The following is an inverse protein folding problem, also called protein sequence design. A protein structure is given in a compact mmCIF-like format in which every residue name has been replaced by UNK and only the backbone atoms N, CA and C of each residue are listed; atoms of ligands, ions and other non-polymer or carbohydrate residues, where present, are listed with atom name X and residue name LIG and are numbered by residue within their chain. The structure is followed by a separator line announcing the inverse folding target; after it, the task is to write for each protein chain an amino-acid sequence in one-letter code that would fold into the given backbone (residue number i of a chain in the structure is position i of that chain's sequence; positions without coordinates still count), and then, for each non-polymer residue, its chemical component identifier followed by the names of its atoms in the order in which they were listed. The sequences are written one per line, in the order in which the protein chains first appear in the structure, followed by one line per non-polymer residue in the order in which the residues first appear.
data_IF_442726054254
#
_entry.id   IF_442726054254
#
_cell.length_a   1.000
_cell.length_b   1.000
_cell.length_c   1.000
_cell.angle_alpha   90.00
_cell.angle_beta   90.00
_cell.angle_gamma   90.00
#
_symmetry.space_group_name_H-M   'P 1'
#
loop_
_entity.id
_entity.type
_entity.pdbx_description
1 polymer ?
#
# COMPACT_ATOMS: atom_id res chain seq x y z
N UNK A 1 -78.40 26.36 13.09
CA UNK A 1 -77.36 26.51 11.53
C UNK A 1 -76.14 27.30 11.53
N UNK A 2 -75.39 27.47 12.34
CA UNK A 2 -74.66 28.71 12.80
C UNK A 2 -72.55 28.26 12.80
N UNK A 3 -72.10 28.68 11.96
CA UNK A 3 -70.56 28.51 11.95
C UNK A 3 -69.71 28.49 10.55
N UNK A 4 -70.17 29.90 10.06
CA UNK A 4 -68.81 29.94 8.94
C UNK A 4 -67.91 30.96 9.49
N UNK A 5 -66.81 30.57 10.23
CA UNK A 5 -66.31 31.36 11.05
C UNK A 5 -64.66 31.55 10.05
N UNK A 6 -64.93 32.99 9.57
CA UNK A 6 -63.90 33.64 8.41
C UNK A 6 -63.44 34.82 8.93
N UNK A 7 -63.57 35.30 10.29
CA UNK A 7 -62.59 36.57 10.55
C UNK A 7 -61.47 36.62 10.99
N UNK A 8 -60.67 36.45 9.41
CA UNK A 8 -59.03 36.59 8.99
C UNK A 8 -58.70 37.31 8.21
N UNK A 9 -59.46 38.81 8.72
CA UNK A 9 -58.29 39.66 7.50
C UNK A 9 -57.59 39.23 6.59
N UNK A 10 -57.20 39.31 5.64
CA UNK A 10 -56.04 39.32 4.76
C UNK A 10 -54.97 40.29 4.69
N UNK A 11 -53.82 39.68 5.03
CA UNK A 11 -52.63 40.13 5.16
C UNK A 11 -52.44 41.29 4.67
N UNK A 12 -52.38 42.50 4.85
CA UNK A 12 -52.00 43.62 3.98
C UNK A 12 -50.37 43.22 3.06
N UNK A 13 -50.35 43.34 1.85
CA UNK A 13 -48.87 43.70 1.07
C UNK A 13 -47.95 43.76 1.85
N UNK A 14 -48.15 44.83 2.49
CA UNK A 14 -46.74 45.14 3.40
C UNK A 14 -46.11 43.97 4.49
N UNK A 15 -47.74 43.65 4.76
CA UNK A 15 -47.24 42.09 6.05
C UNK A 15 -46.47 40.83 5.33
N UNK A 16 -47.30 40.99 4.14
CA UNK A 16 -46.15 39.71 3.31
C UNK A 16 -44.59 39.71 3.31
N UNK A 17 -44.67 41.13 3.12
CA UNK A 17 -43.19 41.56 2.49
C UNK A 17 -42.42 41.83 3.98
N UNK A 18 -43.06 42.06 4.91
CA UNK A 18 -42.13 41.82 6.45
C UNK A 18 -41.92 40.13 6.77
N UNK A 19 -42.86 39.69 6.54
CA UNK A 19 -43.12 37.96 6.63
C UNK A 19 -41.70 37.54 6.16
N UNK A 20 -41.87 37.64 4.78
CA UNK A 20 -40.57 37.62 3.63
C UNK A 20 -39.12 37.85 4.08
N UNK A 21 -39.00 38.70 4.70
CA UNK A 21 -37.90 39.28 5.17
C UNK A 21 -37.52 38.84 6.78
N UNK A 22 -38.73 38.32 7.36
CA UNK A 22 -38.26 37.81 9.00
C UNK A 22 -38.30 36.19 8.04
N UNK A 23 -37.78 35.87 6.91
CA UNK A 23 -37.16 34.45 6.88
C UNK A 23 -36.13 34.02 7.77
N UNK A 24 -36.72 33.09 8.65
CA UNK A 24 -36.20 32.06 9.47
C UNK A 24 -34.74 31.58 8.81
N UNK A 25 -33.91 31.85 8.83
CA UNK A 25 -32.99 31.79 8.85
C UNK A 25 -32.79 30.74 9.19
N UNK A 26 -33.21 29.07 8.44
CA UNK A 26 -32.68 27.94 9.01
C UNK A 26 -31.10 27.61 8.86
N UNK A 27 -30.51 28.35 10.02
CA UNK A 27 -29.60 27.21 9.82
C UNK A 27 -29.65 26.15 9.85
N UNK A 28 -29.74 25.56 8.69
CA UNK A 28 -29.18 24.74 8.28
C UNK A 28 -28.24 23.78 9.20
N UNK A 29 -28.52 23.03 10.29
CA UNK A 29 -27.53 22.95 11.44
C UNK A 29 -26.52 22.08 10.53
N UNK A 30 -25.64 22.49 10.23
CA UNK A 30 -24.38 21.55 9.49
C UNK A 30 -24.25 20.47 10.36
N UNK A 31 -25.25 19.06 10.09
CA UNK A 31 -24.54 18.44 10.83
C UNK A 31 -23.09 18.21 11.14
N UNK A 32 -22.51 17.82 12.13
CA UNK A 32 -21.30 17.87 12.28
C UNK A 32 -20.45 16.75 11.86
N UNK A 33 -19.93 17.53 10.55
CA UNK A 33 -19.03 16.35 9.88
C UNK A 33 -18.51 15.24 10.41
N UNK A 34 -18.57 14.28 9.63
CA UNK A 34 -18.69 12.95 9.83
C UNK A 34 -16.80 12.90 10.30
N UNK A 35 -16.71 11.77 10.94
CA UNK A 35 -14.91 12.17 11.23
C UNK A 35 -14.35 11.74 10.16
N UNK A 36 -14.84 11.22 8.65
CA UNK A 36 -14.08 11.03 7.50
C UNK A 36 -14.20 12.47 6.84
N UNK A 37 -15.08 12.91 6.58
CA UNK A 37 -14.92 14.32 6.10
C UNK A 37 -14.36 15.48 7.27
N UNK A 38 -13.52 15.30 8.18
CA UNK A 38 -12.78 15.84 8.75
C UNK A 38 -11.18 15.67 8.54
N UNK A 39 -11.27 14.15 8.69
CA UNK A 39 -9.49 13.86 8.39
C UNK A 39 -9.45 14.25 6.56
N UNK A 40 -10.37 14.60 6.18
CA UNK A 40 -10.10 14.79 4.49
C UNK A 40 -9.99 16.31 3.87
N UNK A 41 -9.96 17.18 5.21
CA UNK A 41 -10.14 18.59 5.32
C UNK A 41 -9.00 19.07 5.53
N UNK A 42 -7.76 18.73 6.11
CA UNK A 42 -6.39 18.97 6.11
C UNK A 42 -5.36 17.65 5.48
N UNK A 43 -4.96 18.31 5.29
CA UNK A 43 -3.78 17.31 4.38
C UNK A 43 -3.14 16.79 4.89
N UNK A 44 -2.71 16.79 6.04
CA UNK A 44 -2.19 15.45 7.20
C UNK A 44 -2.51 14.63 7.67
N UNK A 45 -4.04 15.05 7.84
CA UNK A 45 -4.74 14.32 8.67
C UNK A 45 -5.16 13.50 7.37
N UNK A 46 -5.42 13.78 6.56
CA UNK A 46 -6.57 13.07 4.65
C UNK A 46 -5.30 11.90 4.66
N UNK A 47 -3.91 12.77 4.82
CA UNK A 47 -2.77 11.22 4.35
C UNK A 47 -3.17 10.27 5.58
N UNK A 48 -2.85 10.68 6.74
CA UNK A 48 -3.07 9.62 8.04
C UNK A 48 -4.28 8.83 7.59
N UNK A 49 -5.21 9.12 7.48
CA UNK A 49 -6.40 8.72 6.96
C UNK A 49 -6.62 7.54 5.75
N UNK A 50 -5.42 7.86 4.91
CA UNK A 50 -5.61 7.06 3.51
C UNK A 50 -4.49 6.17 3.63
N UNK A 51 -3.58 6.31 4.90
CA UNK A 51 -2.83 5.16 5.36
C UNK A 51 -3.93 4.46 5.95
N UNK A 52 -4.29 4.39 6.99
CA UNK A 52 -5.08 3.91 7.78
C UNK A 52 -6.32 3.25 6.64
N UNK A 53 -6.72 3.63 5.59
CA UNK A 53 -7.52 3.08 4.76
C UNK A 53 -6.55 1.76 3.68
N UNK A 54 -5.91 2.35 3.56
CA UNK A 54 -5.00 1.10 2.88
C UNK A 54 -4.47 -0.18 4.00
N UNK A 55 -4.48 0.24 5.30
CA UNK A 55 -4.01 -0.73 5.96
C UNK A 55 -5.70 -1.94 6.08
N UNK A 56 -6.89 -1.10 5.80
CA UNK A 56 -7.91 -2.11 5.97
C UNK A 56 -8.34 -2.93 4.95
N UNK A 57 -7.89 -2.11 3.57
CA UNK A 57 -8.03 -2.70 2.28
C UNK A 57 -6.73 -3.50 2.03
N UNK A 58 -5.77 -3.71 2.58
CA UNK A 58 -4.34 -4.77 2.03
C UNK A 58 -4.51 -6.11 2.71
N UNK A 59 -5.74 -6.36 3.75
CA UNK A 59 -5.80 -7.40 4.33
C UNK A 59 -4.32 -8.16 4.98
N UNK A 60 -4.35 -9.52 5.27
CA UNK A 60 -3.28 -10.05 6.04
C UNK A 60 -1.75 -8.87 6.26
N UNK A 61 -1.52 -8.45 4.49
CA UNK A 61 -0.43 -7.19 4.44
C UNK A 61 -0.62 -6.23 5.13
N UNK A 62 -1.39 -5.96 5.79
CA UNK A 62 -1.36 -4.65 6.29
C UNK A 62 -1.45 -4.69 8.15
N UNK A 63 -1.24 -6.18 8.43
CA UNK A 63 -1.24 -6.03 10.02
C UNK A 63 0.13 -5.41 10.47
N UNK A 64 0.12 -5.11 11.85
CA UNK A 64 1.40 -4.51 12.25
C UNK A 64 2.63 -5.72 12.39
N UNK A 65 2.09 -7.24 12.21
CA UNK A 65 2.73 -8.43 12.09
C UNK A 65 3.61 -8.56 10.69
N UNK A 66 2.45 -8.07 9.50
CA UNK A 66 3.25 -8.64 8.44
C UNK A 66 4.98 -7.28 8.09
N UNK A 67 4.17 -6.06 8.89
CA UNK A 67 5.41 -4.98 8.89
C UNK A 67 6.61 -4.63 10.12
N UNK A 68 6.54 -5.93 10.95
CA UNK A 68 7.51 -6.26 12.06
C UNK A 68 8.44 -7.53 10.93
N UNK A 69 7.76 -8.77 10.76
CA UNK A 69 8.58 -9.83 9.60
C UNK A 69 8.80 -8.96 8.54
N UNK A 70 8.46 -8.14 7.95
CA UNK A 70 9.05 -7.80 6.61
C UNK A 70 10.57 -6.94 7.30
N UNK A 71 10.37 -6.32 8.26
CA UNK A 71 11.64 -5.08 8.74
C UNK A 71 12.52 -6.17 9.45
N UNK A 72 12.15 -7.18 10.21
CA UNK A 72 13.15 -8.33 10.68
C UNK A 72 13.92 -9.14 9.46
N UNK A 73 13.19 -9.29 8.27
CA UNK A 73 13.90 -9.57 6.94
C UNK A 73 15.56 -9.14 6.93
N UNK A 74 15.12 -7.21 6.63
CA UNK A 74 16.26 -6.44 6.67
C UNK A 74 17.14 -6.50 7.61
N UNK A 75 16.37 -6.28 8.78
CA UNK A 75 17.21 -6.24 10.37
C UNK A 75 18.11 -7.80 10.52
N UNK A 76 17.98 -8.87 10.53
CA UNK A 76 18.40 -9.88 10.57
C UNK A 76 19.14 -10.25 9.18
N UNK A 77 19.50 -9.72 8.13
CA UNK A 77 20.38 -9.65 7.05
C UNK A 77 21.66 -10.20 7.58
N UNK A 78 22.81 -10.84 6.46
CA UNK A 78 24.02 -11.28 7.40
C UNK A 78 24.22 -12.02 8.98
N UNK A 79 23.29 -12.20 9.23
CA UNK A 79 22.98 -13.31 10.46
C UNK A 79 22.74 -14.46 10.24
N UNK A 80 22.96 -15.80 10.93
CA UNK A 80 22.60 -16.75 11.04
C UNK A 80 20.34 -16.88 11.49
N UNK A 81 19.92 -15.97 11.80
CA UNK A 81 18.70 -15.97 11.69
C UNK A 81 17.74 -15.59 10.31
N UNK A 82 18.89 -14.99 9.45
CA UNK A 82 17.79 -14.29 8.24
C UNK A 82 17.43 -15.83 7.46
N UNK A 83 17.95 -16.85 7.64
CA UNK A 83 17.18 -17.79 6.53
C UNK A 83 15.46 -18.36 7.32
N UNK A 84 15.45 -18.40 8.61
CA UNK A 84 14.78 -18.62 9.15
C UNK A 84 13.40 -17.56 8.94
N UNK A 85 13.69 -16.05 9.71
CA UNK A 85 12.82 -14.96 9.36
C UNK A 85 12.48 -14.79 8.00
N UNK A 86 13.37 -15.09 6.63
CA UNK A 86 12.60 -15.18 5.62
C UNK A 86 11.71 -16.62 5.18
N UNK A 87 12.00 -17.50 5.79
CA UNK A 87 11.32 -18.90 5.83
C UNK A 87 9.85 -18.60 6.20
N UNK A 88 9.92 -17.93 7.43
CA UNK A 88 8.61 -17.48 8.32
C UNK A 88 7.81 -16.24 7.30
N UNK A 89 8.51 -15.99 7.14
CA UNK A 89 7.89 -14.33 6.20
C UNK A 89 6.98 -15.35 5.43
N UNK A 90 7.76 -15.58 4.52
CA UNK A 90 7.58 -16.46 2.97
C UNK A 90 5.96 -18.01 3.22
N UNK A 91 6.52 -18.10 4.35
CA UNK A 91 5.11 -19.22 4.98
C UNK A 91 3.96 -18.35 5.14
N UNK A 92 3.88 -17.05 5.89
CA UNK A 92 2.52 -16.47 6.25
C UNK A 92 1.94 -15.39 5.28
N UNK A 93 3.08 -15.02 4.38
CA UNK A 93 2.50 -13.78 3.45
C UNK A 93 3.28 -14.11 2.09
N UNK A 94 3.77 -14.85 1.79
CA UNK A 94 4.60 -15.38 0.34
C UNK A 94 5.64 -14.50 -0.01
N UNK A 95 5.65 -14.54 -1.42
CA UNK A 95 6.84 -13.82 -1.94
C UNK A 95 7.11 -12.30 -1.62
N UNK A 96 8.14 -11.20 -1.41
CA UNK A 96 7.50 -9.89 -1.15
C UNK A 96 8.16 -9.28 -2.78
N UNK A 97 7.47 -8.53 -2.44
CA UNK A 97 7.47 -7.45 -4.20
C UNK A 97 8.12 -6.42 -3.83
N UNK A 98 9.13 -6.04 -3.36
CA UNK A 98 9.87 -5.32 -3.38
C UNK A 98 11.20 -5.65 -3.56
N UNK A 99 12.16 -4.97 -4.46
CA UNK A 99 13.10 -5.15 -5.08
C UNK A 99 14.38 -5.20 -4.17
N UNK A 100 14.36 -4.68 -3.25
CA UNK A 100 15.78 -4.54 -2.24
C UNK A 100 15.43 -5.40 -1.52
N UNK A 101 14.62 -5.86 -1.22
CA UNK A 101 13.95 -7.23 -0.26
C UNK A 101 14.58 -8.35 -0.94
N UNK A 102 13.97 -8.83 -2.27
CA UNK A 102 13.80 -9.58 -3.23
C UNK A 102 15.62 -10.07 -3.79
N UNK A 103 16.49 -8.63 -3.72
CA UNK A 103 17.96 -8.83 -3.82
C UNK A 103 18.37 -10.05 -2.58
N UNK A 104 17.81 -9.40 -1.45
CA UNK A 104 18.21 -10.11 -0.09
C UNK A 104 18.11 -11.81 -0.21
N UNK A 105 16.60 -11.78 -0.59
CA UNK A 105 16.43 -13.07 -1.04
C UNK A 105 17.48 -14.39 -1.54
N UNK A 106 18.21 -13.47 -2.55
CA UNK A 106 19.26 -14.29 -3.37
C UNK A 106 20.33 -14.61 -3.05
N UNK A 107 20.66 -14.38 -1.62
CA UNK A 107 21.58 -14.98 -0.59
C UNK A 107 20.86 -16.01 0.46
N UNK A 108 19.98 -16.14 0.03
CA UNK A 108 19.34 -17.07 1.03
C UNK A 108 19.81 -18.80 0.60
N UNK A 109 19.61 -19.19 1.61
CA UNK A 109 20.68 -20.66 1.47
C UNK A 109 19.67 -22.34 0.87
N UNK A 110 18.45 -21.60 1.00
CA UNK A 110 17.32 -22.95 0.07
C UNK A 110 17.22 -22.17 -1.49
N UNK A 111 17.86 -23.09 -2.45
CA UNK A 111 17.89 -22.71 -4.19
C UNK A 111 16.45 -22.13 -4.40
N UNK A 112 15.78 -23.30 -4.01
CA UNK A 112 14.04 -22.87 -4.09
C UNK A 112 13.72 -21.74 -3.81
N UNK A 113 14.20 -20.76 -2.64
CA UNK A 113 14.01 -19.83 -2.87
C UNK A 113 14.48 -18.38 -3.50
N UNK A 114 15.74 -18.81 -3.66
CA UNK A 114 16.95 -18.28 -4.92
C UNK A 114 16.14 -17.99 -5.91
N UNK A 115 15.57 -19.68 -6.36
CA UNK A 115 15.31 -19.16 -7.63
C UNK A 115 13.99 -18.28 -7.95
N UNK A 116 12.85 -18.36 -6.98
CA UNK A 116 11.95 -17.33 -7.37
C UNK A 116 11.87 -16.12 -7.05
N UNK A 117 12.60 -15.64 -6.00
CA UNK A 117 12.96 -14.45 -6.48
C UNK A 117 14.41 -13.96 -7.69
N UNK A 118 14.76 -14.55 -7.94
CA UNK A 118 15.06 -14.62 -9.48
C UNK A 118 14.58 -14.43 -10.15
N UNK A 119 13.27 -15.18 -10.57
CA UNK A 119 11.98 -14.68 -11.32
C UNK A 119 11.06 -13.21 -11.16
N UNK A 120 11.29 -13.13 -10.00
CA UNK A 120 10.42 -12.07 -10.08
C UNK A 120 11.45 -10.75 -9.71
N UNK A 121 12.68 -10.82 -9.41
CA UNK A 121 13.73 -9.51 -10.03
C UNK A 121 13.36 -9.18 -11.96
N UNK A 122 13.77 -10.66 -12.10
CA UNK A 122 13.62 -10.80 -13.96
C UNK A 122 12.51 -9.39 -14.63
N UNK A 123 11.17 -9.90 -13.63
CA UNK A 123 9.89 -9.19 -14.62
C UNK A 123 10.45 -7.85 -13.73
N UNK A 124 11.40 -7.66 -12.82
CA UNK A 124 10.95 -6.12 -12.38
C UNK A 124 12.10 -5.17 -13.23
N UNK A 125 13.12 -6.19 -13.70
CA UNK A 125 14.20 -5.73 -14.45
C UNK A 125 14.07 -4.44 -15.28
N UNK A 126 12.89 -4.51 -16.01
CA UNK A 126 13.30 -3.29 -17.22
C UNK A 126 12.58 -2.39 -17.01
N UNK A 127 11.95 -2.28 -15.53
CA UNK A 127 11.48 -1.14 -14.79
C UNK A 127 12.62 0.13 -13.84
N UNK A 128 13.81 -1.16 -13.66
CA UNK A 128 14.36 -0.19 -12.80
C UNK A 128 15.43 0.88 -13.50
N UNK A 129 16.43 1.63 -12.51
CA UNK A 129 17.36 2.45 -12.99
C UNK A 129 18.78 1.14 -13.36
N UNK A 130 19.87 2.31 -13.86
CA UNK A 130 21.06 1.58 -13.99
C UNK A 130 21.63 1.02 -13.05
N UNK A 131 22.10 2.14 -11.55
CA UNK A 131 22.43 1.49 -10.96
C UNK A 131 21.98 0.59 -9.99
N UNK A 132 20.28 0.20 -9.76
CA UNK A 132 19.97 -0.92 -9.67
C UNK A 132 20.02 -2.47 -10.41
N UNK A 133 19.92 -1.84 -11.78
CA UNK A 133 20.33 -3.23 -13.14
C UNK A 133 21.73 -3.64 -13.00
N UNK A 134 22.57 -2.78 -12.56
CA UNK A 134 24.32 -3.01 -12.26
C UNK A 134 24.04 -4.12 -10.91
N UNK A 135 23.53 -3.63 -9.94
CA UNK A 135 23.37 -4.56 -8.70
C UNK A 135 23.17 -5.74 -9.29
N UNK A 136 21.61 -5.79 -9.33
CA UNK A 136 21.74 -7.26 -9.51
C UNK A 136 22.35 -8.44 -10.69
N UNK A 137 22.68 -7.22 -11.85
CA UNK A 137 23.49 -8.42 -12.73
C UNK A 137 24.56 -9.07 -11.97
N UNK A 138 26.06 -8.20 -10.55
CA UNK A 138 26.58 -7.93 -10.38
C UNK A 138 26.24 -9.46 -9.57
N UNK A 139 24.87 -9.15 -8.61
CA UNK A 139 24.45 -10.18 -7.58
C UNK A 139 24.52 -11.78 -8.11
N UNK A 140 23.57 -11.74 -9.73
CA UNK A 140 23.44 -12.81 -10.27
C UNK A 140 24.59 -13.67 -10.48
N UNK A 141 25.74 -12.88 -10.90
CA UNK A 141 27.38 -13.16 -11.45
C UNK A 141 27.89 -13.61 -10.28
N UNK A 142 27.58 -13.39 -8.99
CA UNK A 142 28.45 -13.78 -7.86
C UNK A 142 27.49 -15.45 -7.96
N UNK A 143 26.50 -15.26 -7.99
CA UNK A 143 25.43 -16.27 -7.94
C UNK A 143 25.92 -17.81 -8.89
N UNK A 144 25.72 -17.16 -10.00
CA UNK A 144 26.12 -18.54 -10.92
C UNK A 144 27.29 -18.68 -10.71
N UNK A 145 28.89 -17.72 -10.38
CA UNK A 145 29.98 -18.50 -10.00
C UNK A 145 30.18 -19.37 -8.22
N UNK A 146 29.11 -19.02 -7.88
CA UNK A 146 29.49 -19.43 -5.87
C UNK A 146 28.51 -20.82 -5.98
N UNK A 147 27.43 -20.50 -6.07
CA UNK A 147 26.16 -21.71 -6.41
C UNK A 147 26.32 -23.26 -6.52
N UNK A 148 26.08 -23.75 -5.73
CA UNK A 148 26.63 -25.10 -5.41
C UNK A 148 25.79 -25.80 -6.36
N UNK A 149 24.33 -25.62 -5.77
CA UNK A 149 22.68 -26.53 -7.11
C UNK A 149 23.07 -25.76 -8.30
N UNK A 150 23.59 -27.02 -9.14
CA UNK A 150 23.98 -27.27 -10.72
C UNK A 150 22.73 -26.43 -11.57
N UNK A 151 21.58 -26.59 -11.29
CA UNK A 151 19.82 -25.88 -11.48
C UNK A 151 20.15 -24.77 -11.44
N UNK A 152 19.79 -24.01 -10.06
CA UNK A 152 20.35 -22.51 -9.96
C UNK A 152 21.18 -22.02 -11.03
N UNK A 153 22.79 -22.47 -10.87
CA UNK A 153 23.61 -21.90 -11.74
C UNK A 153 23.62 -21.48 -12.72
N UNK A 154 22.53 -22.57 -13.99
CA UNK A 154 22.52 -22.56 -15.00
C UNK A 154 21.25 -21.23 -14.95
N UNK A 155 21.02 -21.72 -13.79
CA UNK A 155 18.68 -20.85 -14.33
C UNK A 155 20.05 -18.86 -13.82
N UNK A 156 20.76 -19.10 -13.35
CA UNK A 156 21.71 -17.76 -12.87
C UNK A 156 22.33 -17.24 -14.43
N UNK A 157 22.91 -18.14 -15.04
CA UNK A 157 23.71 -18.11 -16.30
C UNK A 157 22.77 -17.50 -17.16
N UNK A 158 21.39 -18.25 -17.81
CA UNK A 158 20.25 -17.88 -18.38
C UNK A 158 19.84 -16.13 -18.22
N UNK A 159 19.83 -16.10 -17.00
CA UNK A 159 19.15 -14.98 -16.21
C UNK A 159 20.33 -13.35 -16.95
N UNK A 160 20.99 -13.89 -16.72
CA UNK A 160 22.76 -13.12 -17.33
C UNK A 160 22.52 -13.09 -18.93
N UNK A 161 21.94 -14.19 -19.63
CA UNK A 161 22.09 -14.00 -20.90
C UNK A 161 20.64 -13.17 -21.17
N UNK A 162 19.78 -13.14 -21.21
CA UNK A 162 18.90 -12.52 -20.75
C UNK A 162 18.45 -11.23 -20.75
N UNK A 163 19.21 -10.90 -19.33
CA UNK A 163 19.27 -9.18 -19.46
C UNK A 163 20.46 -8.22 -20.03
N UNK A 164 21.53 -9.40 -20.32
CA UNK A 164 22.08 -8.36 -21.54
C UNK A 164 21.52 -8.22 -22.64
N UNK A 165 20.05 -8.99 -22.93
CA UNK A 165 19.52 -9.08 -24.53
C UNK A 165 18.81 -7.63 -24.42
N UNK A 166 18.15 -7.16 -23.12
CA UNK A 166 17.53 -6.12 -22.86
C UNK A 166 17.81 -5.08 -22.49
#
# INVERSE_FOLDING_TARGET
MAAYDDDRERPSWREIDRRRDRSRHTSRQREPLSQVERALKSPWLKHKYMEELEKLFSGKKASPEHQKLYQAIHKTYGSNKFHRTVEKYLQEYGLPEDWGTLILLLDHKKPEIVRKALEALKALYPQKGLLERQGFVSKVKILALTAKDEFLRAEAENTLEEVRSL
#
